data_IF_293709579601
#
_entry.id   IF_293709579601
#
_cell.length_a   1.000
_cell.length_b   1.000
_cell.length_c   1.000
_cell.angle_alpha   90.00
_cell.angle_beta   90.00
_cell.angle_gamma   90.00
#
_symmetry.space_group_name_H-M   'P 1'
#
loop_
_entity.id
_entity.type
_entity.pdbx_description
1 polymer ?
#
# COMPACT_ATOMS: atom_id res chain seq x y z
N UNK A 1 -48.16 -14.36 21.36
CA UNK A 1 -46.98 -13.88 21.72
C UNK A 1 -46.36 -13.80 20.11
N UNK A 2 -46.14 -12.84 19.35
CA UNK A 2 -45.52 -12.92 18.32
C UNK A 2 -44.26 -11.84 18.93
N UNK A 3 -43.19 -12.11 18.40
CA UNK A 3 -41.80 -11.74 18.67
C UNK A 3 -41.71 -10.66 18.07
N UNK A 4 -40.99 -9.34 18.99
CA UNK A 4 -40.79 -8.07 18.31
C UNK A 4 -39.51 -7.86 17.51
N UNK A 5 -38.52 -9.04 17.42
CA UNK A 5 -37.31 -8.83 17.07
C UNK A 5 -37.69 -9.52 15.10
N UNK A 6 -37.44 -8.15 14.52
CA UNK A 6 -36.91 -9.00 13.26
C UNK A 6 -35.84 -9.62 13.07
N UNK A 7 -35.78 -10.19 12.30
CA UNK A 7 -34.42 -11.25 12.11
C UNK A 7 -33.42 -10.37 11.30
N UNK A 8 -32.44 -9.69 11.84
CA UNK A 8 -31.35 -9.19 11.39
C UNK A 8 -31.05 -10.28 10.54
N UNK A 9 -30.65 -10.11 9.06
CA UNK A 9 -29.99 -11.13 7.83
C UNK A 9 -28.77 -10.07 7.47
N UNK A 10 -27.64 -10.71 8.07
CA UNK A 10 -26.42 -10.16 7.71
C UNK A 10 -26.49 -10.20 6.13
N UNK A 11 -25.97 -9.30 5.29
CA UNK A 11 -25.16 -9.32 3.84
C UNK A 11 -23.99 -10.36 3.81
N UNK A 12 -24.17 -11.39 2.70
CA UNK A 12 -22.60 -12.02 2.84
C UNK A 12 -21.79 -11.25 2.45
N UNK A 13 -20.55 -11.58 3.73
CA UNK A 13 -19.37 -10.95 3.27
C UNK A 13 -18.25 -11.22 1.69
N UNK A 14 -17.78 -10.53 0.94
CA UNK A 14 -17.18 -10.57 -0.70
C UNK A 14 -16.41 -10.74 -0.46
N UNK A 15 -15.12 -12.06 0.00
CA UNK A 15 -14.08 -12.62 0.04
C UNK A 15 -13.05 -13.33 -1.26
N UNK A 16 -12.33 -12.00 -1.47
CA UNK A 16 -11.48 -12.50 -3.05
C UNK A 16 -9.80 -12.86 -2.30
N UNK A 17 -9.49 -13.61 -2.70
CA UNK A 17 -7.89 -14.12 -2.70
C UNK A 17 -7.76 -13.94 -3.98
N UNK A 18 -6.47 -12.99 -4.02
CA UNK A 18 -5.42 -12.81 -4.86
C UNK A 18 -4.65 -14.29 -5.31
N UNK A 19 -4.23 -14.47 -6.10
CA UNK A 19 -3.03 -15.35 -6.62
C UNK A 19 -2.60 -15.11 -8.16
N UNK A 20 -1.29 -14.91 -8.16
CA UNK A 20 -0.80 -13.99 -9.52
C UNK A 20 0.58 -14.82 -9.92
N UNK A 21 1.50 -14.76 -10.80
CA UNK A 21 2.74 -15.51 -10.57
C UNK A 21 3.82 -15.07 -10.02
N UNK A 22 3.65 -13.68 -10.19
CA UNK A 22 4.97 -13.20 -9.30
C UNK A 22 4.88 -13.28 -7.89
N UNK A 23 4.13 -14.28 -6.99
CA UNK A 23 4.16 -14.21 -5.71
C UNK A 23 5.34 -14.26 -4.56
N UNK A 24 6.43 -15.30 -5.40
CA UNK A 24 7.53 -15.97 -4.66
C UNK A 24 8.38 -14.59 -4.76
N UNK A 25 8.30 -13.85 -5.37
CA UNK A 25 8.84 -12.30 -5.55
C UNK A 25 8.53 -11.55 -5.67
N UNK A 26 7.16 -11.23 -4.43
CA UNK A 26 6.22 -9.98 -4.94
C UNK A 26 6.35 -8.89 -4.31
N UNK A 27 7.56 -8.77 -3.17
CA UNK A 27 7.66 -7.65 -2.79
C UNK A 27 8.84 -6.85 -4.22
N UNK A 28 9.74 -8.08 -4.23
CA UNK A 28 10.65 -6.97 -4.84
C UNK A 28 10.27 -6.97 -6.38
N UNK A 29 9.26 -7.46 -6.91
CA UNK A 29 8.45 -7.02 -8.41
C UNK A 29 8.06 -6.32 -8.04
N UNK A 30 7.29 -5.80 -6.92
CA UNK A 30 6.33 -4.54 -6.49
C UNK A 30 7.05 -3.31 -6.37
N UNK A 31 8.52 -3.30 -5.73
CA UNK A 31 9.36 -2.64 -5.74
C UNK A 31 10.18 -2.24 -7.09
N UNK A 32 10.74 -3.23 -7.78
CA UNK A 32 10.74 -2.67 -9.61
C UNK A 32 10.34 -1.69 -9.92
N UNK A 33 8.81 -2.21 -9.83
CA UNK A 33 7.84 -1.47 -10.63
C UNK A 33 7.73 -0.29 -10.10
N UNK A 34 7.23 0.12 -9.08
CA UNK A 34 7.55 1.15 -8.22
C UNK A 34 8.31 1.71 -8.61
N UNK A 35 10.11 1.61 -8.18
CA UNK A 35 11.10 2.48 -8.61
C UNK A 35 11.14 2.98 -10.40
N UNK A 36 10.08 2.11 -10.87
CA UNK A 36 10.38 2.75 -12.31
C UNK A 36 9.75 3.88 -12.58
N UNK A 37 8.69 4.31 -12.21
CA UNK A 37 7.86 5.12 -11.88
C UNK A 37 8.17 6.49 -11.93
N UNK A 38 8.57 7.47 -12.59
CA UNK A 38 8.88 9.01 -12.44
C UNK A 38 8.40 9.69 -11.12
N UNK A 39 7.41 9.37 -10.29
CA UNK A 39 7.15 9.71 -8.99
C UNK A 39 7.90 9.35 -8.06
N UNK A 40 8.87 8.30 -8.77
CA UNK A 40 9.21 7.53 -7.30
C UNK A 40 10.61 8.50 -6.84
N UNK A 41 11.16 9.26 -7.57
CA UNK A 41 12.39 10.22 -7.08
C UNK A 41 11.75 11.28 -7.07
N UNK A 42 10.11 11.52 -7.03
CA UNK A 42 9.73 12.95 -5.75
C UNK A 42 9.54 12.55 -4.48
N UNK A 43 9.75 11.46 -4.50
CA UNK A 43 9.09 11.16 -2.73
C UNK A 43 10.68 10.34 -1.94
N UNK A 44 11.81 10.13 -3.18
CA UNK A 44 12.57 9.91 -2.33
C UNK A 44 13.56 10.87 -1.57
N UNK A 45 13.97 10.97 0.19
CA UNK A 45 14.73 11.52 0.54
C UNK A 45 16.45 11.55 -0.37
N UNK A 46 16.61 13.03 -0.67
CA UNK A 46 17.94 13.26 -1.33
C UNK A 46 19.12 13.49 -0.01
N UNK A 47 19.85 12.61 -0.56
CA UNK A 47 21.24 12.84 0.07
C UNK A 47 21.23 14.05 1.09
N UNK A 48 21.16 15.10 -0.09
CA UNK A 48 20.99 17.04 0.57
C UNK A 48 20.36 17.03 1.76
N UNK A 49 19.07 16.86 1.61
CA UNK A 49 18.09 16.90 2.70
C UNK A 49 17.87 16.21 3.92
N UNK A 50 19.01 15.30 3.97
CA UNK A 50 19.21 14.06 5.02
C UNK A 50 20.24 14.89 5.57
N UNK A 51 21.77 15.47 5.24
CA UNK A 51 22.38 16.07 5.33
C UNK A 51 22.21 17.58 6.32
N UNK A 52 21.05 17.80 5.84
CA UNK A 52 20.34 19.06 6.12
C UNK A 52 19.18 19.34 7.26
N UNK A 53 18.53 18.23 7.38
CA UNK A 53 17.24 17.72 8.08
C UNK A 53 17.70 16.90 9.31
N UNK A 54 18.83 15.90 8.79
CA UNK A 54 19.10 14.85 9.71
C UNK A 54 18.55 13.77 9.14
N UNK A 55 18.79 12.70 10.41
CA UNK A 55 17.96 11.32 10.05
C UNK A 55 16.55 11.34 10.08
N UNK A 56 16.22 12.13 10.81
CA UNK A 56 14.56 12.10 11.26
C UNK A 56 14.17 11.63 9.65
N UNK A 57 14.03 12.76 8.81
CA UNK A 57 13.69 12.62 7.73
C UNK A 57 13.38 11.24 7.06
N UNK A 58 14.02 10.13 7.19
CA UNK A 58 14.48 8.73 6.89
C UNK A 58 13.22 7.86 7.86
N UNK A 59 12.78 8.47 8.88
CA UNK A 59 11.57 7.41 9.78
C UNK A 59 10.40 7.41 9.02
N UNK A 60 10.06 8.44 8.31
CA UNK A 60 8.99 7.61 7.23
C UNK A 60 9.39 8.21 5.82
N UNK A 61 8.44 7.33 4.80
CA UNK A 61 8.53 7.57 3.12
C UNK A 61 7.03 7.37 2.98
N UNK A 62 6.91 8.58 2.40
CA UNK A 62 5.21 8.78 1.32
C UNK A 62 5.31 7.10 1.09
N UNK A 63 4.06 6.97 0.82
CA UNK A 63 3.45 6.24 0.38
C UNK A 63 2.94 6.55 -1.06
N UNK A 64 3.28 6.14 -1.93
CA UNK A 64 2.64 6.75 -3.54
C UNK A 64 2.56 5.40 -5.01
N UNK A 65 1.16 6.07 -5.40
CA UNK A 65 1.02 4.99 -6.28
C UNK A 65 1.77 5.09 -7.56
N UNK A 66 2.36 3.96 -8.20
CA UNK A 66 2.25 3.43 -10.09
C UNK A 66 1.26 4.34 -10.48
N UNK A 67 1.03 5.35 -10.85
CA UNK A 67 0.08 5.50 -12.16
C UNK A 67 0.69 5.54 -13.12
N UNK A 68 0.84 4.03 -14.01
CA UNK A 68 1.24 3.87 -15.06
C UNK A 68 0.39 4.92 -16.23
#
# INVERSE_FOLDING_TARGET
MHSKYQQAHAEALEVNVLSHRMQRFAVWFGGSMVASTPDFYRVCHTKAQYDEEGPRIARHNPVFNATM
#
